data_IF_190643230418
#
_entry.id   IF_190643230418
#
_cell.length_a   1.000
_cell.length_b   1.000
_cell.length_c   1.000
_cell.angle_alpha   90.00
_cell.angle_beta   90.00
_cell.angle_gamma   90.00
#
_symmetry.space_group_name_H-M   'P 1'
#
loop_
_entity.id
_entity.type
_entity.pdbx_description
1 polymer ?
#
# COMPACT_ATOMS: atom_id res chain seq x y z
N UNK A 1 -0.47 17.56 -22.71
CA UNK A 1 1.15 16.50 -22.48
C UNK A 1 1.03 16.34 -21.30
N UNK A 2 0.46 14.81 -20.46
CA UNK A 2 0.71 14.98 -18.78
C UNK A 2 2.21 15.02 -18.32
N UNK A 3 2.23 15.64 -17.44
CA UNK A 3 3.82 16.40 -16.84
C UNK A 3 3.16 15.99 -14.94
N UNK A 4 3.68 15.06 -15.46
CA UNK A 4 4.29 15.10 -13.55
C UNK A 4 4.91 15.18 -13.13
N UNK A 5 4.52 16.07 -11.67
CA UNK A 5 5.85 16.75 -10.83
C UNK A 5 6.20 15.84 -10.24
N UNK A 6 7.62 15.69 -10.58
CA UNK A 6 8.66 14.42 -10.34
C UNK A 6 8.84 15.08 -8.77
N UNK A 7 7.85 14.76 -7.73
CA UNK A 7 8.45 14.36 -6.21
C UNK A 7 9.04 12.79 -6.32
N UNK A 8 10.35 12.47 -5.80
CA UNK A 8 10.35 10.95 -5.54
C UNK A 8 9.50 10.69 -4.90
N UNK A 9 8.97 9.85 -5.27
CA UNK A 9 7.76 8.90 -4.01
C UNK A 9 8.28 7.71 -4.13
N UNK A 10 8.78 7.04 -3.30
CA UNK A 10 8.91 5.69 -2.90
C UNK A 10 7.53 4.65 -2.90
N UNK A 11 7.40 3.78 -3.67
CA UNK A 11 6.41 2.97 -3.57
C UNK A 11 6.55 1.62 -3.12
N UNK A 12 4.68 0.93 -2.65
CA UNK A 12 5.59 -0.50 -3.48
C UNK A 12 4.29 -1.46 -3.53
N UNK A 13 4.32 -2.28 -4.15
CA UNK A 13 3.06 -3.03 -4.70
C UNK A 13 3.12 -4.50 -3.39
N UNK A 14 1.55 -4.47 -2.79
CA UNK A 14 1.30 -5.38 -2.18
C UNK A 14 0.18 -6.05 -3.19
N UNK A 15 0.52 -7.83 -3.59
CA UNK A 15 -0.31 -8.40 -4.30
C UNK A 15 -1.68 -8.77 -3.27
N UNK A 16 -2.40 -8.82 -4.12
CA UNK A 16 -3.50 -9.45 -3.43
C UNK A 16 -4.07 -11.32 -3.98
N UNK A 17 -3.46 -12.63 -3.33
CA UNK A 17 -3.42 -13.80 -4.16
C UNK A 17 -4.91 -14.31 -3.96
N UNK A 18 -5.34 -14.93 -4.96
CA UNK A 18 -6.52 -15.34 -5.74
C UNK A 18 -7.74 -14.26 -5.74
N UNK A 19 -7.29 -13.04 -5.92
CA UNK A 19 -8.22 -11.41 -6.09
C UNK A 19 -8.88 -12.11 -7.36
N UNK A 20 -8.61 -13.02 -8.17
CA UNK A 20 -9.72 -12.40 -9.56
C UNK A 20 -10.95 -12.64 -9.19
N UNK A 21 -11.55 -12.64 -8.19
CA UNK A 21 -12.61 -12.55 -8.07
C UNK A 21 -13.04 -11.71 -6.67
N UNK A 22 -12.39 -10.57 -7.10
CA UNK A 22 -12.75 -9.70 -5.55
C UNK A 22 -14.03 -9.27 -5.24
N UNK A 23 -14.23 -8.88 -4.40
CA UNK A 23 -15.09 -8.52 -3.78
C UNK A 23 -15.63 -7.31 -4.27
N UNK A 24 -16.66 -6.65 -3.70
CA UNK A 24 -16.82 -5.41 -4.17
C UNK A 24 -16.90 -4.32 -3.14
N UNK A 25 -17.13 -5.01 -2.09
CA UNK A 25 -17.06 -4.48 -0.49
C UNK A 25 -15.32 -4.08 -0.59
N UNK A 26 -14.52 -5.12 -0.66
CA UNK A 26 -12.60 -4.54 -0.71
C UNK A 26 -12.84 -3.36 -1.57
N UNK A 27 -13.14 -3.27 -3.00
CA UNK A 27 -12.71 -2.17 -3.85
C UNK A 27 -13.49 -0.89 -2.87
N UNK A 28 -14.80 -0.96 -2.17
CA UNK A 28 -15.37 0.21 -1.22
C UNK A 28 -14.11 0.51 -0.35
N UNK A 29 -14.17 -0.50 0.10
CA UNK A 29 -12.48 0.09 1.10
C UNK A 29 -11.48 0.48 0.80
N UNK A 30 -10.75 0.50 -0.19
CA UNK A 30 -9.53 1.02 -0.62
C UNK A 30 -10.22 2.18 -1.36
N UNK A 31 -11.27 2.45 -2.14
CA UNK A 31 -11.63 3.91 -2.32
C UNK A 31 -12.09 4.97 -1.20
N UNK A 32 -12.33 4.28 0.10
CA UNK A 32 -12.64 4.88 1.07
C UNK A 32 -11.71 4.98 2.12
N UNK A 33 -10.82 4.25 2.02
CA UNK A 33 -8.98 5.08 2.39
C UNK A 33 -8.55 6.02 1.28
N UNK A 34 -8.73 5.89 -0.14
CA UNK A 34 -7.93 6.50 -1.08
C UNK A 34 -9.05 8.17 -0.84
N UNK A 35 -9.74 7.94 -0.65
CA UNK A 35 -10.43 9.25 -0.58
C UNK A 35 -10.94 10.10 0.82
N UNK A 36 -10.51 9.23 2.33
CA UNK A 36 -10.38 9.54 3.16
C UNK A 36 -9.45 9.46 4.45
N UNK A 37 -8.23 8.93 3.38
CA UNK A 37 -6.80 8.34 3.88
C UNK A 37 -6.50 9.57 4.60
N UNK A 38 -5.95 10.45 6.28
CA UNK A 38 -5.26 11.12 6.89
C UNK A 38 -3.89 11.26 6.64
N UNK A 39 -3.02 12.05 7.01
CA UNK A 39 -1.54 11.94 7.02
C UNK A 39 -0.97 10.90 8.02
N UNK A 40 -1.97 10.26 8.79
CA UNK A 40 -1.31 9.26 9.98
C UNK A 40 -1.78 7.83 9.12
N UNK A 41 -2.05 7.59 7.98
CA UNK A 41 -2.20 6.47 7.26
C UNK A 41 -0.98 6.45 5.92
N UNK A 42 -1.10 5.36 5.77
CA UNK A 42 0.07 4.96 4.14
C UNK A 42 -1.03 5.60 3.30
N UNK A 43 -0.56 5.94 2.26
CA UNK A 43 -1.08 6.49 1.14
C UNK A 43 -1.37 5.44 0.29
N UNK A 44 -2.40 5.26 0.03
CA UNK A 44 -3.20 4.69 -1.15
C UNK A 44 -3.37 4.97 -2.47
N UNK A 45 -2.32 4.90 -3.29
CA UNK A 45 -2.55 5.63 -4.77
C UNK A 45 -3.88 4.65 -5.71
N UNK A 46 -3.63 3.45 -5.47
CA UNK A 46 -5.05 2.93 -6.20
C UNK A 46 -4.76 1.56 -6.45
N UNK A 47 -5.56 0.83 -7.04
CA UNK A 47 -4.99 -0.54 -7.46
C UNK A 47 -4.84 -0.94 -8.91
N UNK A 48 -4.10 -1.77 -8.86
CA UNK A 48 -3.55 -2.42 -10.76
C UNK A 48 -3.95 -3.94 -10.56
N UNK A 49 -3.53 -4.61 -12.29
CA UNK A 49 -3.84 -6.07 -11.97
C UNK A 49 -2.46 -6.46 -12.86
N UNK A 50 -1.96 -7.74 -12.22
CA UNK A 50 -0.32 -8.29 -12.56
C UNK A 50 -0.80 -8.91 -13.93
N UNK A 51 -0.07 -8.70 -14.71
CA UNK A 51 -0.18 -9.27 -16.13
C UNK A 51 0.23 -10.80 -16.12
N UNK A 52 0.55 -11.77 -15.24
CA UNK A 52 1.59 -12.83 -15.48
C UNK A 52 0.43 -13.33 -14.70
N UNK A 53 -0.25 -13.16 -13.39
CA UNK A 53 -1.63 -13.80 -13.32
C UNK A 53 -2.82 -13.43 -12.91
N UNK A 54 -2.89 -12.09 -13.60
CA UNK A 54 -4.07 -11.59 -13.27
C UNK A 54 -4.87 -11.02 -11.89
N UNK A 55 -3.94 -11.10 -10.99
CA UNK A 55 -4.15 -10.70 -9.09
C UNK A 55 -4.40 -9.73 -9.49
N UNK A 56 -5.10 -8.65 -8.80
CA UNK A 56 -4.85 -7.46 -7.89
C UNK A 56 -3.72 -6.70 -7.39
N UNK A 57 -3.05 -6.10 -7.55
CA UNK A 57 -2.10 -5.21 -6.58
C UNK A 57 -2.18 -3.83 -6.04
N UNK A 58 -2.10 -3.89 -5.06
CA UNK A 58 -2.52 -2.41 -4.32
C UNK A 58 -1.20 -1.67 -4.47
N UNK A 59 -1.35 -0.24 -5.10
CA UNK A 59 0.05 0.50 -5.19
C UNK A 59 -0.15 1.28 -4.00
N UNK A 60 0.47 1.41 -3.20
CA UNK A 60 0.35 2.44 -1.80
C UNK A 60 2.55 3.32 -1.72
N UNK A 61 2.08 4.07 -0.50
CA UNK A 61 3.64 4.44 -0.28
C UNK A 61 4.15 3.91 0.42
N UNK A 62 5.49 3.47 0.26
CA UNK A 62 6.38 2.63 1.07
C UNK A 62 6.77 3.18 2.44
N UNK A 63 6.63 2.44 3.07
CA UNK A 63 6.75 2.47 4.78
C UNK A 63 8.47 2.47 4.73
N UNK A 64 9.65 3.23 4.68
CA UNK A 64 10.85 3.20 4.91
C UNK A 64 11.38 2.24 5.98
N UNK A 65 10.55 2.65 7.35
CA UNK A 65 10.71 2.05 8.70
C UNK A 65 10.24 0.95 8.95
N UNK A 66 9.72 0.27 7.92
CA UNK A 66 9.02 -1.03 8.23
C UNK A 66 7.66 -0.98 9.28
N UNK A 67 7.10 -1.59 9.52
CA UNK A 67 6.05 -1.85 10.60
C UNK A 67 6.33 -1.27 11.83
N UNK A 68 5.24 -0.52 12.40
CA UNK A 68 5.52 -0.13 13.78
C UNK A 68 6.22 -1.68 15.26
N UNK A 69 5.15 -2.45 14.58
CA UNK A 69 5.84 -3.78 15.54
C UNK A 69 7.15 -4.11 15.42
N UNK A 70 8.16 -4.25 13.90
CA UNK A 70 9.29 -4.59 13.91
C UNK A 70 9.95 -3.52 14.53
N UNK A 71 9.76 -2.01 14.61
CA UNK A 71 10.40 -1.23 15.59
C UNK A 71 10.42 -1.01 16.77
N UNK A 72 9.42 -1.24 17.02
CA UNK A 72 9.12 -2.07 18.84
C UNK A 72 10.32 -3.41 19.24
N UNK A 73 10.20 -3.97 18.01
CA UNK A 73 10.58 -5.95 18.61
C UNK A 73 11.88 -5.40 18.43
N UNK A 74 12.58 -4.45 18.09
CA UNK A 74 14.11 -3.91 17.56
C UNK A 74 14.69 -3.22 19.02
N UNK A 75 13.67 -2.09 19.12
CA UNK A 75 14.04 -1.26 20.29
C UNK A 75 14.47 -2.20 21.67
N UNK A 76 13.71 -3.04 22.09
CA UNK A 76 13.00 -3.73 22.99
C UNK A 76 14.46 -5.10 23.16
N UNK A 77 14.97 -5.27 21.81
CA UNK A 77 16.06 -6.27 21.27
C UNK A 77 17.46 -5.41 21.94
N UNK A 78 17.06 -4.22 21.83
CA UNK A 78 18.46 -3.56 22.18
C UNK A 78 18.35 -3.15 23.71
N UNK A 79 17.68 -3.44 24.06
CA UNK A 79 17.77 -2.74 26.08
C UNK A 79 18.23 -4.58 26.78
N UNK A 80 18.29 -5.07 26.34
CA UNK A 80 18.77 -7.03 26.93
C UNK A 80 20.41 -6.76 26.65
#
# INVERSE_FOLDING_TARGET
MWKRKAQQIHICLKGLDNSKDIKQEFLEEIKNQHKHGGHSAITIFGITKNPKDGNYMIVMEYAEQGSLRKLLDNKYCELD
#
